data_IF_368703612094
#
_entry.id   IF_368703612094
#
_cell.length_a   1.000
_cell.length_b   1.000
_cell.length_c   1.000
_cell.angle_alpha   90.00
_cell.angle_beta   90.00
_cell.angle_gamma   90.00
#
_symmetry.space_group_name_H-M   'P 1'
#
loop_
_entity.id
_entity.type
_entity.pdbx_description
1 polymer ?
#
# COMPACT_ATOMS: atom_id res chain seq x y z
N UNK A 1 3.92 -12.12 2.47
CA UNK A 1 2.40 -11.19 2.63
C UNK A 1 2.35 -9.76 2.77
N UNK A 2 2.44 -8.43 1.97
CA UNK A 2 1.78 -7.65 2.06
C UNK A 2 0.72 -6.78 1.80
N UNK A 3 0.03 -5.93 2.04
CA UNK A 3 -1.18 -5.25 1.64
C UNK A 3 -0.89 -3.58 1.22
N UNK A 4 -1.54 -2.86 0.48
CA UNK A 4 -0.82 -1.62 -0.09
C UNK A 4 -1.34 -0.64 1.65
N UNK A 5 -2.17 -1.03 2.25
CA UNK A 5 -2.53 -0.50 3.71
C UNK A 5 -3.30 -0.99 4.30
N UNK A 6 -4.02 -0.32 5.44
CA UNK A 6 -4.23 -1.08 6.49
C UNK A 6 -6.33 -0.94 6.61
N UNK A 7 -6.49 -0.05 5.06
CA UNK A 7 -8.31 -0.02 5.29
C UNK A 7 -9.20 -1.30 5.10
N UNK A 8 -10.39 -1.41 5.44
CA UNK A 8 -11.06 -2.54 5.86
C UNK A 8 -11.26 -2.92 4.11
N UNK A 9 -11.14 -2.48 3.44
CA UNK A 9 -11.43 -3.00 1.83
C UNK A 9 -9.91 -3.64 1.10
N UNK A 10 -9.31 -3.34 1.69
CA UNK A 10 -7.66 -4.19 1.31
C UNK A 10 -7.23 -5.41 2.60
N UNK A 11 -7.20 -4.97 3.73
CA UNK A 11 -7.06 -6.27 4.93
C UNK A 11 -8.30 -7.32 4.76
N UNK A 12 -9.07 -7.19 4.21
CA UNK A 12 -10.39 -8.48 4.16
C UNK A 12 -9.81 -10.04 4.87
N UNK A 13 -8.71 -10.28 4.22
CA UNK A 13 -8.65 -12.03 3.66
C UNK A 13 -7.17 -12.07 5.07
N UNK A 14 -6.68 -10.35 5.53
CA UNK A 14 -5.64 -10.64 6.42
C UNK A 14 -5.96 -11.65 7.52
N UNK A 15 -6.77 -12.17 8.06
CA UNK A 15 -6.66 -13.18 9.08
C UNK A 15 -6.81 -14.70 8.86
N UNK A 16 -6.43 -15.17 7.37
CA UNK A 16 -6.74 -16.31 6.74
C UNK A 16 -5.51 -16.52 6.47
N UNK A 17 -4.69 -15.62 6.30
CA UNK A 17 -2.97 -15.36 6.28
C UNK A 17 -1.99 -15.39 6.96
N UNK A 18 -2.68 -15.37 8.50
CA UNK A 18 -1.90 -15.30 9.78
C UNK A 18 -0.85 -16.33 9.44
N UNK A 19 -0.33 -17.33 9.24
CA UNK A 19 0.67 -17.93 9.12
C UNK A 19 1.94 -17.64 8.01
N UNK A 20 1.59 -16.50 7.43
CA UNK A 20 2.38 -15.84 6.45
C UNK A 20 3.43 -14.32 7.16
N UNK A 21 4.44 -14.65 6.81
CA UNK A 21 5.47 -13.03 7.43
C UNK A 21 4.56 -11.64 6.73
N UNK A 22 4.43 -10.68 7.35
CA UNK A 22 3.85 -9.77 7.01
C UNK A 22 4.97 -8.99 6.73
N UNK A 23 4.98 -8.10 5.72
CA UNK A 23 5.76 -6.89 5.38
C UNK A 23 4.46 -5.79 4.93
N UNK A 24 5.04 -5.12 6.03
CA UNK A 24 4.09 -3.54 6.58
C UNK A 24 5.03 -2.19 6.85
N UNK A 25 4.82 -0.91 6.13
CA UNK A 25 5.63 -0.02 6.58
C UNK A 25 5.21 0.24 8.22
N UNK A 26 6.26 0.29 8.85
CA UNK A 26 5.86 0.55 10.35
C UNK A 26 4.95 1.28 10.89
N UNK A 27 4.80 2.59 10.13
CA UNK A 27 3.67 3.50 10.41
C UNK A 27 2.04 2.94 10.58
N UNK A 28 2.02 2.63 9.23
CA UNK A 28 1.01 1.62 9.30
C UNK A 28 0.69 0.12 10.48
N UNK A 29 1.69 -0.28 10.57
CA UNK A 29 1.98 -1.24 11.59
C UNK A 29 1.49 -0.86 13.02
N UNK A 30 2.47 0.43 13.87
CA UNK A 30 1.68 1.05 14.85
C UNK A 30 0.09 1.29 14.85
N UNK A 31 0.05 2.14 13.81
CA UNK A 31 -1.61 2.28 13.19
C UNK A 31 -2.80 1.40 13.72
N UNK A 32 -1.99 0.12 13.09
CA UNK A 32 -3.17 -0.46 12.77
C UNK A 32 -3.43 -1.67 14.32
N UNK A 33 -2.54 -1.05 15.33
CA UNK A 33 -2.80 -1.83 16.67
C UNK A 33 -2.52 -0.32 17.38
N UNK A 34 -3.23 0.29 17.76
CA UNK A 34 -3.01 1.22 18.65
C UNK A 34 -3.86 0.96 19.84
N UNK A 35 -3.67 1.97 20.97
CA UNK A 35 -3.91 1.25 22.18
C UNK A 35 -5.67 1.57 22.72
N UNK A 36 -6.34 1.02 23.47
CA UNK A 36 -7.99 0.73 22.84
C UNK A 36 -8.47 2.35 23.90
N UNK A 37 -9.46 2.93 22.59
CA UNK A 37 -10.05 3.84 22.57
C UNK A 37 -9.51 4.50 21.99
N UNK A 38 -8.48 3.90 21.34
CA UNK A 38 -7.64 4.96 19.80
C UNK A 38 -8.30 4.53 18.82
N UNK A 39 -8.75 5.48 17.74
CA UNK A 39 -8.81 4.86 16.28
C UNK A 39 -8.28 5.45 15.20
N UNK A 40 -8.29 5.18 14.09
CA UNK A 40 -7.25 6.06 13.00
C UNK A 40 -8.88 6.60 12.24
N UNK A 41 -10.06 6.40 12.26
CA UNK A 41 -10.79 6.49 11.87
C UNK A 41 -11.95 5.61 11.41
N UNK A 42 -12.98 5.62 10.56
CA UNK A 42 -13.88 4.58 10.51
C UNK A 42 -13.65 3.58 9.16
N UNK A 43 -12.28 4.13 9.12
CA UNK A 43 -11.67 2.81 7.39
C UNK A 43 -10.90 1.92 7.85
N UNK A 44 -10.13 2.05 9.01
CA UNK A 44 -9.78 0.77 10.47
C UNK A 44 -10.50 0.11 11.04
N UNK A 45 -10.64 -1.12 9.93
CA UNK A 45 -11.40 -2.16 11.50
C UNK A 45 -10.45 -3.39 12.08
N UNK A 46 -10.11 -3.27 13.48
CA UNK A 46 -8.86 -3.55 14.10
C UNK A 46 -9.42 -5.46 14.23
N UNK A 47 -10.79 -5.62 14.00
CA UNK A 47 -10.67 -7.33 13.51
C UNK A 47 -10.60 -7.93 12.47
N UNK A 48 -10.40 -7.57 11.39
CA UNK A 48 -9.64 -7.66 10.53
C UNK A 48 -8.46 -7.89 10.72
N UNK A 49 -7.58 -7.79 11.76
CA UNK A 49 -6.00 -7.76 11.56
C UNK A 49 -5.95 -8.42 12.80
N UNK A 50 -7.08 -8.93 13.92
CA UNK A 50 -6.61 -9.63 15.14
C UNK A 50 -5.90 -10.79 15.06
N UNK A 51 -6.25 -11.62 13.84
CA UNK A 51 -5.28 -12.99 13.49
C UNK A 51 -3.62 -12.45 13.38
N UNK A 52 -3.64 -11.93 12.37
CA UNK A 52 -1.82 -11.49 12.41
C UNK A 52 -1.50 -10.24 13.13
N UNK A 53 -2.08 -9.87 14.19
CA UNK A 53 -1.15 -9.08 15.15
C UNK A 53 -0.01 -9.92 16.03
N UNK A 54 0.13 -11.66 15.77
CA UNK A 54 0.74 -11.98 16.43
C UNK A 54 1.35 -12.86 14.84
N UNK A 55 1.73 -12.44 14.11
CA UNK A 55 2.02 -13.11 12.56
C UNK A 55 3.50 -12.38 12.80
N UNK A 56 4.59 -13.26 12.40
CA UNK A 56 5.82 -12.83 12.28
C UNK A 56 5.56 -11.46 11.43
N UNK A 57 6.17 -10.38 11.60
CA UNK A 57 6.10 -9.12 11.06
C UNK A 57 7.55 -8.50 10.73
N UNK A 58 8.01 -8.37 9.59
CA UNK A 58 9.03 -7.43 8.87
C UNK A 58 8.28 -5.54 9.07
N UNK A 59 8.78 -5.07 9.48
CA UNK A 59 8.31 -3.36 9.87
C UNK A 59 9.36 -2.97 8.53
N UNK A 60 8.82 -2.08 7.56
CA UNK A 60 9.71 -1.49 6.74
C UNK A 60 9.62 0.06 7.18
N UNK A 61 10.62 0.69 6.69
CA UNK A 61 10.87 2.05 6.86
C UNK A 61 11.52 2.52 5.44
N UNK A 62 10.29 2.90 4.38
CA UNK A 62 10.77 2.92 2.80
C UNK A 62 10.83 1.71 1.87
N UNK A 63 11.27 1.64 0.75
CA UNK A 63 11.11 1.11 -0.16
C UNK A 63 11.88 -0.37 -0.02
N UNK A 64 11.16 -1.34 -0.22
CA UNK A 64 11.92 -2.92 0.02
C UNK A 64 11.93 -3.59 -1.05
N UNK A 65 12.85 -4.48 -1.72
CA UNK A 65 13.07 -5.35 -2.58
C UNK A 65 12.68 -6.81 -1.83
N UNK A 66 11.98 -7.45 -2.05
CA UNK A 66 10.99 -8.29 -1.64
C UNK A 66 11.80 -9.74 -1.38
N UNK A 67 12.61 -9.78 -2.63
CA UNK A 67 13.50 -11.44 -2.80
C UNK A 67 15.32 -10.55 -3.39
N UNK A 68 15.46 -9.31 -3.26
CA UNK A 68 16.75 -8.90 -3.62
C UNK A 68 17.44 -8.75 -4.84
N UNK A 69 16.00 -9.25 -5.94
CA UNK A 69 16.39 -9.33 -7.08
C UNK A 69 16.06 -8.11 -8.28
N UNK A 70 15.19 -7.05 -7.27
CA UNK A 70 14.13 -6.09 -8.14
C UNK A 70 13.34 -6.26 -8.83
N UNK A 71 13.21 -8.35 -8.98
CA UNK A 71 11.50 -8.43 -9.13
C UNK A 71 10.35 -8.00 -8.57
N UNK A 72 10.43 -8.02 -7.97
CA UNK A 72 9.24 -7.72 -6.48
C UNK A 72 9.54 -6.58 -5.29
N UNK A 73 9.11 -5.40 -5.48
CA UNK A 73 9.42 -4.49 -4.88
C UNK A 73 8.16 -3.64 -3.79
N UNK A 74 8.39 -3.32 -2.80
CA UNK A 74 6.95 -2.09 -1.61
C UNK A 74 7.66 -1.04 -2.04
N UNK A 75 6.92 -0.15 -2.65
CA UNK A 75 7.79 0.91 -2.82
C UNK A 75 6.50 1.65 -1.94
N UNK A 76 7.57 2.47 -0.74
CA UNK A 76 6.62 3.49 -0.30
C UNK A 76 6.03 4.66 -0.22
N UNK A 77 4.61 4.92 -0.41
CA UNK A 77 3.94 6.10 -0.76
C UNK A 77 3.22 6.73 0.02
N UNK A 78 2.92 7.30 1.24
CA UNK A 78 3.09 8.02 2.35
C UNK A 78 1.99 8.85 1.50
N UNK A 79 0.53 9.05 2.62
CA UNK A 79 -0.45 9.86 2.47
C UNK A 79 -1.72 9.91 2.37
N UNK A 80 -2.09 8.55 1.76
CA UNK A 80 -3.44 8.15 1.84
C UNK A 80 -3.71 7.74 3.20
N UNK A 81 -2.96 6.59 3.61
CA UNK A 81 -2.41 6.57 5.28
C UNK A 81 -0.58 6.67 5.37
N UNK A 82 -0.69 6.88 6.84
CA UNK A 82 1.11 6.96 6.80
C UNK A 82 2.21 6.14 6.17
N UNK A 83 1.19 4.53 6.48
CA UNK A 83 2.19 3.48 5.73
C UNK A 83 1.65 3.20 4.72
N UNK A 84 1.54 4.15 3.96
CA UNK A 84 0.60 3.24 2.02
C UNK A 84 1.45 2.90 1.33
N UNK A 85 1.79 1.71 0.92
CA UNK A 85 2.74 1.42 -0.21
C UNK A 85 2.31 1.10 -1.29
N UNK A 86 2.96 0.83 -2.44
CA UNK A 86 2.53 0.17 -3.80
C UNK A 86 3.40 -1.02 -3.94
N UNK A 87 3.12 -2.13 -5.02
CA UNK A 87 3.82 -3.04 -5.19
C UNK A 87 4.04 -3.25 -6.76
N UNK A 88 5.61 -2.98 -7.26
CA UNK A 88 6.15 -3.19 -8.61
C UNK A 88 6.83 -4.20 -8.39
N UNK A 89 5.94 -5.11 -9.55
CA UNK A 89 6.45 -6.76 -10.16
C UNK A 89 6.82 -6.76 -11.37
N UNK A 90 7.94 -7.63 -11.79
CA UNK A 90 8.32 -7.86 -13.09
C UNK A 90 8.04 -9.05 -13.43
N UNK A 91 7.01 -9.53 -13.82
CA UNK A 91 6.42 -10.85 -14.64
C UNK A 91 7.23 -11.37 -15.55
N UNK A 92 7.76 -12.42 -15.62
CA UNK A 92 8.68 -12.81 -16.19
C UNK A 92 7.75 -13.10 -18.09
N UNK A 93 6.67 -13.14 -18.16
CA UNK A 93 5.79 -13.20 -19.51
C UNK A 93 5.56 -12.04 -19.82
N UNK A 94 4.67 -11.09 -18.47
CA UNK A 94 3.85 -10.22 -18.93
C UNK A 94 4.82 -8.89 -18.97
N UNK A 95 5.84 -8.75 -17.82
CA UNK A 95 6.77 -7.33 -18.03
C UNK A 95 6.43 -6.92 -16.78
N UNK A 96 6.76 -5.41 -16.74
CA UNK A 96 6.83 -4.67 -15.11
C UNK A 96 5.49 -4.24 -14.93
N UNK A 97 4.88 -4.03 -13.69
CA UNK A 97 3.61 -4.03 -13.43
C UNK A 97 3.69 -3.16 -11.94
N UNK A 98 2.71 -1.71 -12.06
CA UNK A 98 2.58 -1.47 -10.68
C UNK A 98 1.65 -1.68 -10.21
N UNK A 99 0.79 -1.95 -9.31
CA UNK A 99 -0.46 -1.97 -8.61
C UNK A 99 -0.60 -0.92 -7.06
N UNK A 100 -1.25 0.16 -7.73
CA UNK A 100 -1.31 1.15 -6.77
C UNK A 100 -1.84 1.54 -5.60
N UNK A 101 -2.27 0.80 -5.36
CA UNK A 101 -3.24 0.57 -3.88
C UNK A 101 -4.00 2.08 -4.40
N UNK A 102 -4.01 2.67 -2.96
CA UNK A 102 -5.37 4.16 -2.85
C UNK A 102 -4.41 5.38 -3.30
N UNK A 103 -3.01 5.53 -4.33
CA UNK A 103 -2.13 6.20 -4.42
C UNK A 103 -3.35 6.87 -5.23
N UNK A 104 -3.77 6.86 -6.56
CA UNK A 104 -5.15 7.12 -6.96
C UNK A 104 -6.50 5.76 -6.77
N UNK A 105 -7.68 6.40 -6.55
CA UNK A 105 -8.71 5.85 -6.76
C UNK A 105 -9.58 5.31 -8.19
N UNK A 106 -9.20 6.46 -9.08
CA UNK A 106 -9.64 6.24 -10.69
C UNK A 106 -8.43 6.56 -11.49
N UNK A 107 -8.70 6.40 -13.03
CA UNK A 107 -7.60 6.60 -13.90
C UNK A 107 -7.94 8.55 -14.13
N UNK A 108 -8.86 8.90 -13.78
CA UNK A 108 -9.18 10.65 -13.85
C UNK A 108 -8.76 10.75 -12.67
N UNK A 109 -8.44 10.47 -11.77
CA UNK A 109 -7.73 11.26 -10.21
C UNK A 109 -6.69 11.17 -10.74
N UNK A 110 -5.75 10.01 -11.78
CA UNK A 110 -4.27 9.96 -12.09
C UNK A 110 -4.44 11.10 -12.88
N UNK A 111 -5.17 11.48 -14.05
CA UNK A 111 -4.60 11.86 -14.73
C UNK A 111 -4.92 13.75 -14.52
N UNK A 112 -5.55 14.00 -13.59
CA UNK A 112 -5.78 14.97 -13.33
C UNK A 112 -4.95 15.45 -11.44
N UNK A 113 -4.46 14.22 -11.26
CA UNK A 113 -3.53 14.62 -10.30
C UNK A 113 -4.14 14.98 -8.61
N UNK A 114 -5.52 14.32 -8.84
CA UNK A 114 -6.61 14.79 -7.64
C UNK A 114 -6.00 13.66 -6.50
N UNK A 115 -6.45 14.39 -5.22
CA UNK A 115 -6.16 13.65 -3.91
C UNK A 115 -7.24 13.95 -3.57
N UNK A 116 -7.52 12.52 -2.59
CA UNK A 116 -9.33 12.48 -2.00
C UNK A 116 -8.78 13.18 -0.74
N UNK A 117 -10.05 13.56 -0.44
CA UNK A 117 -9.98 14.73 0.92
C UNK A 117 -9.88 14.09 2.43
N UNK A 118 -10.49 12.40 2.35
CA UNK A 118 -10.02 11.96 3.08
C UNK A 118 -8.02 11.17 3.53
N UNK A 119 -7.41 11.64 2.43
CA UNK A 119 -5.92 10.92 2.57
C UNK A 119 -5.60 12.12 4.10
N UNK A 120 -4.69 11.27 4.96
CA UNK A 120 -4.07 11.67 6.18
C UNK A 120 -3.30 13.06 5.80
N UNK A 121 -2.35 13.06 4.61
CA UNK A 121 -1.60 14.08 4.15
C UNK A 121 -1.40 14.26 2.55
N UNK A 122 -1.58 15.37 1.97
CA UNK A 122 -1.94 15.91 0.53
C UNK A 122 -0.17 15.71 0.17
N UNK A 123 0.47 16.69 0.92
CA UNK A 123 1.75 16.68 0.67
C UNK A 123 2.36 15.91 0.28
N UNK A 124 1.99 14.87 0.98
CA UNK A 124 2.65 13.66 1.06
C UNK A 124 2.18 12.99 -0.09
N UNK A 125 0.95 12.67 -0.31
CA UNK A 125 0.14 11.84 -1.69
C UNK A 125 0.91 12.25 -2.68
N UNK A 126 0.77 13.49 -2.84
CA UNK A 126 1.66 14.81 -4.40
C UNK A 126 2.85 13.78 -4.40
N UNK A 127 3.53 14.15 -3.52
CA UNK A 127 5.34 13.33 -3.49
C UNK A 127 5.07 12.32 -3.87
N UNK A 128 4.43 11.49 -3.56
CA UNK A 128 4.11 9.80 -3.62
C UNK A 128 3.96 9.42 -4.81
N UNK A 129 3.26 10.35 -5.44
CA UNK A 129 2.67 10.17 -7.01
C UNK A 129 3.60 10.70 -7.54
N UNK A 130 4.30 11.65 -7.59
CA UNK A 130 5.99 12.10 -8.61
C UNK A 130 6.58 11.35 -8.60
N UNK A 131 6.57 9.99 -6.94
CA UNK A 131 7.97 9.04 -7.20
C UNK A 131 7.65 7.91 -7.73
N UNK A 132 5.95 7.32 -7.75
CA UNK A 132 5.41 6.52 -8.23
C UNK A 132 5.36 6.57 -10.25
N UNK A 133 4.82 7.77 -10.56
CA UNK A 133 4.94 7.82 -11.55
C UNK A 133 6.35 8.12 -12.24
N UNK A 134 7.39 8.42 -11.77
CA UNK A 134 9.05 8.17 -11.71
C UNK A 134 9.26 7.11 -12.11
N UNK A 135 9.23 6.16 -11.15
CA UNK A 135 9.17 4.20 -11.51
C UNK A 135 8.28 4.07 -12.69
N UNK A 136 7.38 3.97 -12.70
CA UNK A 136 6.84 3.36 -13.85
C UNK A 136 7.48 4.09 -14.89
N UNK A 137 7.79 5.24 -15.09
CA UNK A 137 8.08 5.54 -16.78
C UNK A 137 9.74 5.24 -16.64
N UNK A 138 10.29 4.59 -15.55
CA UNK A 138 11.98 4.01 -15.84
C UNK A 138 11.66 3.05 -15.80
N UNK A 139 10.61 1.77 -15.37
CA UNK A 139 10.49 0.34 -15.67
C UNK A 139 10.15 0.73 -16.69
N UNK A 140 9.05 1.18 -17.72
CA UNK A 140 7.95 1.28 -18.47
C UNK A 140 7.29 0.42 -17.85
N UNK A 141 6.84 0.19 -16.96
CA UNK A 141 5.52 -0.38 -15.78
C UNK A 141 4.16 -0.11 -16.64
N UNK A 142 3.20 -1.21 -16.90
CA UNK A 142 2.01 -0.91 -16.71
C UNK A 142 2.10 -0.47 -15.18
N UNK A 143 0.49 -0.08 -15.14
CA UNK A 143 -0.04 0.96 -13.97
C UNK A 143 -1.66 0.38 -13.64
N UNK A 144 -1.56 -0.09 -13.14
CA UNK A 144 -3.19 -0.95 -12.52
C UNK A 144 -3.47 -0.30 -11.47
N UNK A 145 -5.19 0.70 -11.21
CA UNK A 145 -5.73 1.22 -10.53
C UNK A 145 -6.65 0.66 -9.71
N UNK A 146 -6.67 0.04 -8.08
CA UNK A 146 -7.63 -0.87 -7.96
C UNK A 146 -8.99 -0.78 -8.02
N UNK A 147 -9.46 1.22 -7.78
CA UNK A 147 -11.16 0.95 -7.49
C UNK A 147 -11.30 1.41 -8.98
N UNK A 148 -10.71 1.21 -10.21
CA UNK A 148 -11.25 1.60 -11.37
C UNK A 148 -11.56 0.55 -12.09
N UNK A 149 -12.96 -0.11 -12.74
CA UNK A 149 -12.81 -0.93 -12.92
C UNK A 149 -13.60 0.02 -14.70
N UNK A 150 -12.71 -0.84 -15.25
CA UNK A 150 -12.03 -0.85 -16.79
C UNK A 150 -13.10 -0.93 -17.67
#
# INVERSE_FOLDING_TARGET
MAFSHIHFDHVGVANEVKNATWLVQEADFDAAFLPEGQSLGPAVEPDLLREIKNSATLKLNGDHDVFGDGRVRLISAPGHTQGHQVLFVNLAEYGPLVLSGDLYHFRFSRAQRRVPLFNVNVDQTLASMDKVESLVKEEGAEFWIEHDLA
#
